data_IF_122776337054
#
_entry.id   IF_122776337054
#
_cell.length_a   1.000
_cell.length_b   1.000
_cell.length_c   1.000
_cell.angle_alpha   90.00
_cell.angle_beta   90.00
_cell.angle_gamma   90.00
#
_symmetry.space_group_name_H-M   'P 1'
#
loop_
_entity.id
_entity.type
_entity.pdbx_description
1 polymer ?
#
# COMPACT_ATOMS: atom_id res chain seq x y z
N UNK A 1 -18.08 0.48 17.08
CA UNK A 1 -19.04 1.48 17.81
C UNK A 1 -20.57 0.69 17.90
N UNK A 2 -21.26 0.81 19.19
CA UNK A 2 -22.81 0.21 19.29
C UNK A 2 -23.10 -0.12 18.02
N UNK A 3 -24.01 -1.43 17.88
CA UNK A 3 -24.78 -1.18 16.98
C UNK A 3 -26.36 -0.85 17.46
N UNK A 4 -27.45 -0.12 16.44
CA UNK A 4 -28.57 0.65 17.30
C UNK A 4 -29.46 -1.05 17.07
N UNK A 5 -29.82 -2.24 17.14
CA UNK A 5 -30.92 -2.57 16.73
C UNK A 5 -32.03 -2.89 15.54
N UNK A 6 -31.18 -2.20 15.06
CA UNK A 6 -32.60 -1.08 13.24
C UNK A 6 -32.25 -2.04 12.15
N UNK A 7 -32.99 -2.48 11.40
CA UNK A 7 -32.83 -3.32 9.70
C UNK A 7 -31.92 -2.63 8.76
N UNK A 8 -31.95 -1.16 9.15
CA UNK A 8 -31.57 -0.24 8.41
C UNK A 8 -30.34 0.67 8.64
N UNK A 9 -29.68 1.65 8.47
CA UNK A 9 -29.23 2.27 8.46
C UNK A 9 -27.41 2.31 8.38
N UNK A 10 -26.97 3.15 9.34
CA UNK A 10 -24.84 3.06 9.44
C UNK A 10 -24.49 1.60 10.57
N UNK A 11 -25.53 1.88 11.86
CA UNK A 11 -24.81 0.76 12.77
C UNK A 11 -26.30 0.01 12.64
N UNK A 12 -26.34 -0.74 11.90
CA UNK A 12 -27.90 -1.77 12.06
C UNK A 12 -26.93 -3.24 12.57
N UNK A 13 -28.08 -3.61 13.21
CA UNK A 13 -28.05 -5.36 13.95
C UNK A 13 -27.92 -5.76 15.24
N UNK A 14 -27.72 -6.87 15.63
CA UNK A 14 -28.13 -7.02 17.04
C UNK A 14 -26.71 -5.65 17.92
N UNK A 15 -27.18 -5.58 18.76
CA UNK A 15 -26.36 -4.62 19.73
C UNK A 15 -25.17 -6.19 20.49
N UNK A 16 -24.17 -6.29 19.99
CA UNK A 16 -23.19 -7.05 20.78
C UNK A 16 -21.95 -6.67 21.37
N UNK A 17 -21.43 -7.13 22.47
CA UNK A 17 -20.45 -6.70 23.20
C UNK A 17 -19.07 -7.12 21.79
N UNK A 18 -18.42 -6.44 21.36
CA UNK A 18 -17.71 -6.33 20.55
C UNK A 18 -16.04 -7.01 20.80
N UNK A 19 -15.41 -7.89 20.91
CA UNK A 19 -14.32 -8.13 21.37
C UNK A 19 -13.01 -8.07 20.48
N UNK A 20 -11.97 -7.16 20.82
CA UNK A 20 -10.94 -6.73 20.39
C UNK A 20 -10.47 -8.04 19.78
N UNK A 21 -10.20 -7.71 18.70
CA UNK A 21 -9.66 -8.77 17.55
C UNK A 21 -7.88 -8.31 17.75
N UNK A 22 -7.52 -9.86 17.99
CA UNK A 22 -6.11 -9.81 17.71
C UNK A 22 -5.35 -9.65 16.52
N UNK A 23 -4.29 -8.90 16.13
CA UNK A 23 -3.74 -8.84 14.95
C UNK A 23 -3.09 -10.07 14.13
N UNK A 24 -3.71 -11.03 13.11
CA UNK A 24 -3.10 -11.90 12.74
C UNK A 24 -1.87 -11.95 12.15
N UNK A 25 -0.85 -13.06 12.12
CA UNK A 25 0.15 -12.90 11.37
C UNK A 25 0.13 -12.72 9.74
N UNK A 26 -0.71 -13.05 9.12
CA UNK A 26 -1.41 -12.77 7.71
C UNK A 26 -1.90 -11.89 7.63
N UNK A 27 -2.24 -10.35 8.60
CA UNK A 27 -2.01 -9.10 8.67
C UNK A 27 -1.19 -8.52 8.56
N UNK A 28 0.29 -8.64 8.88
CA UNK A 28 1.53 -8.87 8.86
C UNK A 28 2.08 -8.63 7.03
N UNK A 29 1.54 -9.33 6.08
CA UNK A 29 2.03 -9.25 5.12
C UNK A 29 1.93 -8.03 4.26
N UNK A 30 2.80 -7.59 3.78
CA UNK A 30 3.21 -6.33 2.58
C UNK A 30 3.63 -5.20 3.39
N UNK A 31 3.73 -5.33 4.94
CA UNK A 31 4.64 -4.75 5.58
C UNK A 31 6.19 -4.55 5.47
N UNK A 32 6.51 -3.32 4.90
CA UNK A 32 8.02 -3.47 5.01
C UNK A 32 8.58 -3.09 6.42
N UNK A 33 9.74 -3.42 6.62
CA UNK A 33 10.26 -4.08 7.78
C UNK A 33 11.82 -3.02 7.12
N UNK A 34 12.55 -2.68 8.08
CA UNK A 34 13.85 -1.83 8.50
C UNK A 34 14.76 -2.98 7.81
N UNK A 35 14.84 -4.34 8.11
CA UNK A 35 16.09 -5.00 7.32
C UNK A 35 15.77 -4.82 5.83
N UNK A 36 14.40 -5.16 5.27
CA UNK A 36 14.35 -5.45 4.28
C UNK A 36 14.30 -4.03 3.15
N UNK A 37 13.72 -2.90 3.90
CA UNK A 37 14.56 -1.95 3.13
C UNK A 37 16.10 -1.52 2.89
N UNK A 38 16.69 -1.82 3.80
CA UNK A 38 18.53 -1.72 3.62
C UNK A 38 18.84 -2.56 2.74
N UNK A 39 18.19 -3.88 3.23
CA UNK A 39 18.69 -4.67 1.54
C UNK A 39 18.36 -4.41 0.49
N UNK A 40 16.85 -4.21 0.11
CA UNK A 40 16.23 -3.40 -1.08
C UNK A 40 17.09 -1.99 -1.49
N UNK A 41 17.58 -1.27 -0.55
CA UNK A 41 18.45 0.04 -0.86
C UNK A 41 19.86 -0.23 -1.56
N UNK A 42 20.69 -1.49 -0.69
CA UNK A 42 21.97 -1.74 -1.15
C UNK A 42 21.85 -2.57 -2.87
N UNK A 43 21.16 -3.60 -2.74
CA UNK A 43 20.80 -3.96 -4.33
C UNK A 43 20.53 -2.64 -5.09
N UNK A 44 19.45 -1.97 -4.90
CA UNK A 44 19.36 -0.92 -5.65
C UNK A 44 20.37 0.43 -6.30
N UNK A 45 21.37 0.31 -5.41
CA UNK A 45 22.71 0.96 -5.23
C UNK A 45 23.84 0.14 -6.67
N UNK A 46 23.75 -1.47 -6.22
CA UNK A 46 24.58 -2.08 -6.59
C UNK A 46 24.42 -2.39 -8.15
N UNK A 47 22.76 -2.91 -8.60
CA UNK A 47 22.28 -3.19 -9.40
C UNK A 47 21.78 -2.26 -10.54
N UNK A 48 21.50 -0.96 -9.77
CA UNK A 48 20.57 0.33 -10.74
C UNK A 48 19.75 0.20 -10.94
N UNK A 49 19.36 1.05 -11.98
CA UNK A 49 17.85 0.67 -12.71
C UNK A 49 17.55 0.15 -13.84
N UNK A 50 16.11 -0.43 -13.95
CA UNK A 50 16.34 -0.86 -15.27
C UNK A 50 16.12 -0.01 -16.78
N UNK A 51 16.22 -0.93 -17.79
CA UNK A 51 16.06 0.51 -18.99
C UNK A 51 14.94 1.38 -18.88
N UNK A 52 13.87 0.39 -18.34
CA UNK A 52 12.23 0.84 -18.37
C UNK A 52 12.18 2.27 -17.49
N UNK A 53 12.74 1.81 -16.02
CA UNK A 53 13.17 2.78 -15.16
C UNK A 53 13.48 3.78 -15.19
N UNK A 54 15.03 3.83 -15.51
CA UNK A 54 15.73 5.02 -16.38
C UNK A 54 15.08 5.70 -17.64
N UNK A 55 14.05 5.13 -18.28
CA UNK A 55 13.53 5.90 -19.43
C UNK A 55 12.36 6.91 -18.54
N UNK A 56 11.64 6.02 -17.95
CA UNK A 56 10.60 6.91 -17.33
C UNK A 56 11.66 8.22 -16.31
N UNK A 57 12.08 7.87 -15.63
CA UNK A 57 12.85 8.82 -14.60
C UNK A 57 13.38 9.94 -15.76
N UNK A 58 13.81 9.70 -16.99
CA UNK A 58 14.47 10.68 -17.80
C UNK A 58 12.82 11.58 -18.71
N UNK A 59 12.06 10.84 -18.87
CA UNK A 59 10.96 11.59 -19.02
C UNK A 59 10.33 12.96 -17.67
N UNK A 60 10.36 12.01 -16.69
CA UNK A 60 9.96 13.03 -15.42
C UNK A 60 10.30 13.72 -15.32
N UNK A 61 12.32 13.65 -15.55
CA UNK A 61 12.94 14.88 -15.61
C UNK A 61 13.06 16.10 -16.67
N UNK A 62 12.54 15.60 -17.49
CA UNK A 62 11.96 16.39 -19.09
C UNK A 62 10.39 17.09 -18.47
N UNK A 63 9.92 16.78 -17.44
CA UNK A 63 8.45 17.48 -17.49
C UNK A 63 7.64 16.56 -18.72
N UNK A 64 7.84 15.69 -19.54
CA UNK A 64 6.94 14.86 -20.63
C UNK A 64 6.37 13.67 -20.38
N UNK A 65 6.10 13.36 -18.99
CA UNK A 65 5.15 12.29 -18.72
C UNK A 65 3.30 12.37 -18.67
N UNK A 66 3.20 13.58 -19.42
CA UNK A 66 1.87 13.57 -19.67
C UNK A 66 1.62 12.86 -21.23
N UNK A 67 2.37 13.57 -22.29
CA UNK A 67 2.45 12.60 -23.48
C UNK A 67 2.67 11.69 -23.60
N UNK A 68 2.87 10.83 -22.71
CA UNK A 68 3.51 8.81 -22.86
C UNK A 68 2.37 8.19 -22.01
N UNK A 69 1.54 8.53 -21.33
CA UNK A 69 0.48 8.09 -20.18
C UNK A 69 -1.11 8.44 -21.21
N UNK A 70 -1.04 8.97 -22.03
CA UNK A 70 -2.43 8.93 -22.89
C UNK A 70 -2.07 7.97 -24.01
N UNK A 71 -3.70 7.58 -23.88
CA UNK A 71 -4.78 6.62 -24.50
C UNK A 71 -5.22 7.94 -24.61
#
# INVERSE_FOLDING_TARGET
MVRSNLRYGPNTGHPTTAIPKAVRPSQRKGVQSTKTKFVRSVIREVAGFSAYERRVMELLRNSKVTRRRGN
#
